data_IF_088579236572
#
_entry.id   IF_088579236572
#
_cell.length_a   1.000
_cell.length_b   1.000
_cell.length_c   1.000
_cell.angle_alpha   90.00
_cell.angle_beta   90.00
_cell.angle_gamma   90.00
#
_symmetry.space_group_name_H-M   'P 1'
#
loop_
_entity.id
_entity.type
_entity.pdbx_description
1 polymer ?
#
# COMPACT_ATOMS: atom_id res chain seq x y z
N UNK A 1 -7.56 1.29 12.27
CA UNK A 1 -6.84 0.87 12.93
C UNK A 1 -7.63 -0.57 13.18
N UNK A 2 -8.42 -1.78 12.86
CA UNK A 2 -9.00 -2.42 13.05
C UNK A 2 -9.00 -3.72 12.17
N UNK A 3 -8.55 -3.24 11.12
CA UNK A 3 -7.92 -4.85 10.12
C UNK A 3 -6.49 -4.86 10.08
N UNK A 4 -5.65 -4.13 10.79
CA UNK A 4 -4.47 -4.35 10.79
C UNK A 4 -4.05 -5.64 11.65
N UNK A 5 -5.01 -6.01 12.74
CA UNK A 5 -4.39 -6.77 13.88
C UNK A 5 -5.03 -8.36 13.49
N UNK A 6 -6.06 -8.71 12.70
CA UNK A 6 -5.87 -9.76 12.05
C UNK A 6 -5.33 -10.87 11.01
N UNK A 7 -4.10 -9.99 10.84
CA UNK A 7 -2.58 -10.95 10.30
C UNK A 7 -1.70 -10.61 10.77
N UNK A 8 -1.28 -9.73 11.63
CA UNK A 8 0.12 -9.90 12.02
C UNK A 8 1.18 -9.53 10.85
N UNK A 9 2.25 -10.31 11.20
CA UNK A 9 3.15 -10.58 10.14
C UNK A 9 3.24 -11.88 8.75
N UNK A 10 2.27 -11.96 8.96
CA UNK A 10 1.41 -13.21 7.80
C UNK A 10 2.03 -12.51 6.13
N UNK A 11 2.03 -11.57 6.19
CA UNK A 11 2.53 -10.60 4.67
C UNK A 11 3.62 -11.09 4.09
N UNK A 12 4.15 -11.26 5.23
CA UNK A 12 5.94 -11.56 4.90
C UNK A 12 6.40 -12.77 4.15
N UNK A 13 5.15 -13.97 4.14
CA UNK A 13 5.16 -15.10 3.29
C UNK A 13 5.31 -14.33 2.08
N UNK A 14 4.31 -13.46 1.21
CA UNK A 14 3.77 -13.39 0.28
C UNK A 14 5.47 -12.66 -0.59
N UNK A 15 5.52 -13.43 -1.77
CA UNK A 15 6.56 -12.49 -2.64
C UNK A 15 6.41 -11.50 -3.17
N UNK A 16 6.98 -10.56 -3.53
CA UNK A 16 7.14 -9.32 -3.82
C UNK A 16 6.15 -9.36 -5.28
N UNK A 17 6.03 -10.55 -6.21
CA UNK A 17 5.23 -10.77 -7.08
C UNK A 17 3.97 -10.70 -6.61
N UNK A 18 3.61 -11.13 -5.59
CA UNK A 18 2.40 -11.72 -5.07
C UNK A 18 1.77 -9.73 -4.53
N UNK A 19 2.70 -9.09 -3.98
CA UNK A 19 2.43 -7.80 -3.16
C UNK A 19 1.96 -6.53 -4.19
N UNK A 20 3.00 -7.01 -5.77
CA UNK A 20 2.41 -6.32 -7.19
C UNK A 20 1.15 -6.89 -7.54
N UNK A 21 0.90 -7.88 -7.36
CA UNK A 21 -0.16 -8.55 -7.91
C UNK A 21 -1.77 -7.33 -7.27
N UNK A 22 -1.41 -8.12 -5.73
CA UNK A 22 -2.51 -6.93 -4.89
C UNK A 22 -2.78 -5.89 -5.17
N UNK A 23 -1.64 -4.54 -5.59
CA UNK A 23 -1.10 -3.57 -5.68
C UNK A 23 -2.18 -3.49 -7.33
N UNK A 24 -2.09 -4.44 -8.02
CA UNK A 24 -2.92 -3.89 -9.47
C UNK A 24 -4.34 -4.70 -9.34
N UNK A 25 -4.68 -5.67 -8.95
CA UNK A 25 -6.11 -5.74 -8.22
C UNK A 25 -7.09 -4.48 -7.56
N UNK A 26 -6.42 -4.12 -6.88
CA UNK A 26 -6.69 -2.94 -6.41
C UNK A 26 -7.09 -1.69 -7.48
N UNK A 27 -6.18 -1.31 -7.54
CA UNK A 27 -6.44 -0.49 -9.00
C UNK A 27 -7.18 -0.37 -10.18
N UNK A 28 -7.09 -2.30 -10.71
CA UNK A 28 -7.93 -2.61 -11.53
C UNK A 28 -9.59 -2.31 -11.09
N UNK A 29 -9.82 -2.28 -9.89
CA UNK A 29 -11.54 -2.31 -9.16
C UNK A 29 -11.61 -1.04 -9.48
N UNK A 30 -10.52 0.29 -8.84
CA UNK A 30 -11.02 1.30 -8.92
C UNK A 30 -11.29 1.39 -10.46
N UNK A 31 -10.88 1.23 -11.00
CA UNK A 31 -10.53 1.80 -12.68
C UNK A 31 -12.43 0.94 -13.17
N UNK A 32 -12.60 -0.59 -12.62
CA UNK A 32 -13.79 -0.78 -13.11
C UNK A 32 -14.83 -0.30 -12.60
N UNK A 33 -14.93 0.70 -11.60
CA UNK A 33 -15.77 0.98 -10.85
C UNK A 33 -16.29 2.18 -11.78
N UNK A 34 -15.30 3.46 -11.94
CA UNK A 34 -15.37 4.34 -12.69
C UNK A 34 -15.57 4.13 -14.58
N UNK A 35 -15.25 3.14 -15.03
CA UNK A 35 -15.79 3.17 -16.22
C UNK A 35 -17.10 2.32 -16.25
N UNK A 36 -17.60 1.31 -15.44
CA UNK A 36 -18.93 1.19 -15.14
C UNK A 36 -20.15 1.98 -14.70
N UNK A 37 -19.45 2.38 -13.66
CA UNK A 37 -20.68 3.46 -12.78
C UNK A 37 -21.19 2.06 -11.86
N UNK A 38 -20.70 0.75 -11.81
CA UNK A 38 -21.77 0.14 -11.08
C UNK A 38 -20.69 -0.85 -10.25
N UNK A 39 -20.77 -0.96 -9.12
CA UNK A 39 -20.24 -2.35 -8.44
C UNK A 39 -21.59 -3.16 -7.78
N UNK A 40 -21.10 -4.55 -7.52
CA UNK A 40 -21.87 -5.12 -7.22
C UNK A 40 -21.83 -5.78 -5.63
N UNK A 41 -20.89 -4.90 -5.00
CA UNK A 41 -19.96 -5.16 -4.51
C UNK A 41 -20.27 -4.11 -3.21
N UNK A 42 -21.10 -3.85 -2.19
CA UNK A 42 -21.25 -2.47 -1.46
C UNK A 42 -19.54 -2.15 -0.44
N UNK A 43 -18.64 -2.03 -1.30
CA UNK A 43 -17.20 -1.98 -0.52
C UNK A 43 -17.20 -0.79 -1.17
N UNK A 44 -16.54 0.29 0.00
CA UNK A 44 -16.20 1.91 -0.45
C UNK A 44 -14.69 1.64 -1.53
N UNK A 45 -15.07 2.72 -2.42
CA UNK A 45 -13.91 2.42 -3.30
C UNK A 45 -12.13 2.98 -2.10
N UNK A 46 -12.89 3.92 -1.10
CA UNK A 46 -11.05 4.05 -0.46
C UNK A 46 -10.68 3.25 0.11
N UNK A 47 -11.37 1.95 0.36
CA UNK A 47 -10.81 0.86 1.35
C UNK A 47 -10.14 0.17 0.10
N UNK A 48 -10.32 0.43 -1.42
CA UNK A 48 -9.43 0.39 -2.70
C UNK A 48 -7.71 1.10 -2.21
N UNK A 49 -8.23 2.11 -2.31
CA UNK A 49 -6.90 3.47 -1.77
C UNK A 49 -5.99 3.05 -0.62
N UNK A 50 -6.74 2.80 0.76
CA UNK A 50 -6.04 2.46 1.93
C UNK A 50 -5.12 1.13 1.01
N UNK A 51 -5.77 -0.01 0.98
CA UNK A 51 -5.41 -1.13 0.36
C UNK A 51 -3.97 -0.90 -0.38
N UNK A 52 -4.07 0.05 -1.67
CA UNK A 52 -2.59 -0.03 -2.57
C UNK A 52 -1.87 0.80 -1.63
N UNK A 53 -2.12 1.81 -0.77
CA UNK A 53 -0.94 2.31 -0.01
C UNK A 53 -0.65 0.99 1.03
N UNK A 54 -0.89 0.48 1.58
CA UNK A 54 -0.67 -0.65 2.38
C UNK A 54 -0.13 -1.41 1.63
N UNK A 55 -0.15 -1.88 0.90
CA UNK A 55 0.38 -2.96 -0.04
C UNK A 55 1.78 -2.23 -0.20
N UNK A 56 1.77 -0.71 -0.91
CA UNK A 56 2.81 -0.45 -1.15
C UNK A 56 4.19 -0.30 -0.36
N UNK A 57 3.79 0.08 0.84
CA UNK A 57 4.30 0.56 2.16
C UNK A 57 5.29 -1.44 2.65
N UNK A 58 3.92 -2.42 2.69
CA UNK A 58 4.77 -4.18 2.71
C UNK A 58 5.84 -4.07 1.67
N UNK A 59 5.53 -3.38 0.40
CA UNK A 59 6.66 -3.83 -0.24
C UNK A 59 7.89 -3.27 0.23
N UNK A 60 7.81 -2.19 0.26
CA UNK A 60 9.13 -1.19 1.03
C UNK A 60 9.68 -1.80 1.94
N UNK A 61 9.30 -2.31 2.94
CA UNK A 61 9.73 -3.04 4.32
C UNK A 61 9.92 -4.61 3.61
N UNK A 62 9.18 -5.12 2.96
CA UNK A 62 10.03 -6.48 2.04
C UNK A 62 11.14 -6.28 1.39
N UNK A 63 11.26 -5.21 0.53
CA UNK A 63 12.68 -4.58 -0.35
C UNK A 63 13.65 -4.35 0.62
N UNK A 64 13.50 -3.91 1.58
CA UNK A 64 14.58 -3.96 2.80
C UNK A 64 14.72 -4.47 3.59
N UNK A 65 14.05 -5.65 3.87
CA UNK A 65 14.72 -6.65 4.36
C UNK A 65 15.01 -7.84 3.51
N UNK A 66 15.83 -8.43 4.01
CA UNK A 66 16.48 -9.53 2.66
C UNK A 66 16.20 -10.56 2.56
N UNK A 67 16.04 -11.23 1.40
CA UNK A 67 15.70 -12.74 1.48
C UNK A 67 16.07 -13.91 2.44
N UNK A 68 17.65 -13.27 3.34
CA UNK A 68 17.77 -14.29 4.30
C UNK A 68 17.42 -13.97 5.77
N UNK A 69 16.59 -12.56 5.69
CA UNK A 69 16.22 -12.63 6.79
C UNK A 69 14.81 -13.05 7.51
N UNK A 70 14.53 -13.17 8.53
CA UNK A 70 13.47 -14.29 8.97
C UNK A 70 12.28 -13.92 9.19
N UNK A 71 11.78 -14.81 8.39
CA UNK A 71 9.89 -14.77 8.29
C UNK A 71 9.44 -14.48 9.32
N UNK A 72 9.72 -14.79 10.53
CA UNK A 72 9.10 -14.45 11.82
C UNK A 72 9.58 -13.08 12.41
N UNK A 73 8.96 -12.18 12.19
CA UNK A 73 9.33 -10.69 12.53
C UNK A 73 7.85 -10.49 13.65
N UNK A 74 8.66 -9.92 14.86
CA UNK A 74 7.74 -9.71 15.48
C UNK A 74 7.28 -8.13 15.26
N UNK A 75 5.64 -8.42 15.76
CA UNK A 75 4.60 -7.40 15.18
C UNK A 75 5.51 -6.05 15.97
N UNK A 76 5.97 -5.46 16.87
CA UNK A 76 6.57 -4.48 17.11
C UNK A 76 7.81 -3.66 16.05
N UNK A 77 8.09 -4.91 15.38
CA UNK A 77 9.19 -4.53 15.07
C UNK A 77 8.51 -4.15 13.53
N UNK A 78 7.69 -4.99 13.26
CA UNK A 78 7.06 -5.13 11.50
C UNK A 78 6.29 -3.43 11.60
N UNK A 79 5.71 -2.91 12.69
CA UNK A 79 4.92 -1.50 13.09
C UNK A 79 5.86 -0.56 13.14
N UNK A 80 6.84 -0.84 13.60
CA UNK A 80 8.24 -0.19 13.31
C UNK A 80 9.09 0.22 11.78
N UNK A 81 8.94 -0.85 11.49
CA UNK A 81 9.07 -0.30 9.82
C UNK A 81 8.14 -0.58 9.22
N UNK A 82 7.10 -0.18 9.62
CA UNK A 82 6.15 0.43 8.64
C UNK A 82 5.98 1.63 9.12
N UNK A 83 5.84 2.13 10.07
CA UNK A 83 5.60 3.66 9.86
C UNK A 83 6.87 4.36 9.80
N UNK A 84 8.09 3.66 9.88
CA UNK A 84 9.16 4.51 9.15
C UNK A 84 9.18 4.68 7.74
N UNK A 85 8.33 3.71 6.69
CA UNK A 85 8.14 3.80 5.18
C UNK A 85 7.22 4.79 5.32
N UNK A 86 5.92 4.87 5.87
CA UNK A 86 4.99 5.17 5.85
C UNK A 86 5.61 7.23 6.17
N UNK A 87 6.72 7.24 7.32
CA UNK A 87 7.30 8.54 7.33
C UNK A 87 7.89 9.05 6.19
N UNK A 88 8.69 8.12 5.33
CA UNK A 88 9.84 8.12 4.40
C UNK A 88 8.56 8.91 3.02
N UNK A 89 7.63 8.07 2.77
CA UNK A 89 7.05 8.26 1.86
C UNK A 89 6.54 9.39 1.88
N UNK A 90 5.85 9.94 2.77
CA UNK A 90 5.06 11.02 3.05
C UNK A 90 6.32 12.41 2.51
N UNK A 91 7.36 12.77 3.68
CA UNK A 91 8.28 13.03 3.28
C UNK A 91 8.78 13.39 2.02
N UNK A 92 8.90 12.26 1.08
CA UNK A 92 9.07 12.62 -0.05
C UNK A 92 8.26 13.38 -0.66
N UNK A 93 6.84 12.58 -0.65
CA UNK A 93 5.46 13.00 -1.24
C UNK A 93 5.77 14.63 -1.21
N UNK A 94 5.62 15.00 0.30
CA UNK A 94 5.62 16.35 0.18
C UNK A 94 7.12 17.11 -0.44
N UNK A 95 7.96 16.93 -0.42
CA UNK A 95 9.46 17.11 -0.89
C UNK A 95 8.51 17.73 -2.42
N UNK A 96 8.10 16.67 -3.24
CA UNK A 96 7.74 16.73 -4.38
C UNK A 96 6.34 17.38 -4.86
N UNK A 97 5.80 17.63 -3.82
CA UNK A 97 4.68 18.48 -4.40
C UNK A 97 5.15 19.97 -3.81
N UNK A 98 6.28 20.36 -3.08
CA UNK A 98 7.24 21.60 -2.81
C UNK A 98 7.62 21.68 -4.55
N UNK A 99 8.51 21.03 -4.92
CA UNK A 99 9.02 21.25 -6.69
C UNK A 99 7.85 21.28 -7.48
N UNK A 100 7.46 20.51 -7.19
CA UNK A 100 6.30 19.97 -8.69
C UNK A 100 5.07 20.93 -8.99
N UNK A 101 4.82 21.72 -7.33
CA UNK A 101 3.37 22.38 -7.12
C UNK A 101 2.32 21.66 -7.19
N UNK A 102 1.88 20.34 -6.67
CA UNK A 102 0.37 19.45 -6.28
C UNK A 102 0.13 19.15 -7.85
N UNK A 103 1.34 19.18 -9.12
CA UNK A 103 0.57 19.17 -10.30
C UNK A 103 -0.32 17.57 -10.43
N UNK A 104 0.52 16.63 -9.97
CA UNK A 104 -0.56 15.69 -9.55
C UNK A 104 -2.09 15.43 -9.87
N UNK A 105 -2.52 16.41 -8.92
CA UNK A 105 -4.22 16.97 -8.68
C UNK A 105 -4.46 17.73 -10.05
N UNK A 106 -3.75 18.02 -11.10
CA UNK A 106 -4.09 18.52 -12.58
C UNK A 106 -4.93 17.88 -13.71
N UNK A 107 -3.72 15.83 -13.38
CA UNK A 107 -3.61 15.32 -14.07
C UNK A 107 -5.39 14.70 -14.16
N UNK A 108 -5.27 14.51 -15.78
CA UNK A 108 -6.69 13.94 -16.35
C UNK A 108 -6.82 12.74 -15.53
N UNK A 109 -8.09 12.50 -15.36
CA UNK A 109 -8.35 10.97 -14.81
C UNK A 109 -9.21 10.13 -15.18
#
# INVERSE_FOLDING_TARGET
MKKTIDYGTAWRILRTSSITDQIFIKASRIRSIEEKGISRIDEPVQDEYIGIVNYCVMALVQLEMNSEDSLDLEVSEAEGLYDKWVEVSKELMEDKNHDYGEAWRDMRV
#
